data_IF_558021829824
#
_entry.id   IF_558021829824
#
_cell.length_a   1.000
_cell.length_b   1.000
_cell.length_c   1.000
_cell.angle_alpha   90.00
_cell.angle_beta   90.00
_cell.angle_gamma   90.00
#
_symmetry.space_group_name_H-M   'P 1'
#
loop_
_entity.id
_entity.type
_entity.pdbx_description
1 polymer ?
#
# COMPACT_ATOMS: atom_id res chain seq x y z
N UNK A 1 -29.75 0.49 -9.01
CA UNK A 1 -29.81 -0.31 -10.12
C UNK A 1 -30.73 0.36 -11.15
N UNK A 2 -30.26 0.19 -12.75
CA UNK A 2 -30.41 0.69 -13.86
C UNK A 2 -31.01 -0.58 -14.30
N UNK A 3 -32.33 -0.11 -15.04
CA UNK A 3 -33.64 -0.77 -15.95
C UNK A 3 -32.78 -1.65 -16.67
N UNK A 4 -31.58 -1.94 -17.03
CA UNK A 4 -31.52 -2.75 -17.90
C UNK A 4 -30.62 -4.11 -17.59
N UNK A 5 -30.81 -4.23 -16.11
CA UNK A 5 -30.22 -5.38 -15.34
C UNK A 5 -31.62 -6.47 -15.45
N UNK A 6 -32.69 -5.55 -15.01
CA UNK A 6 -34.19 -6.63 -15.27
C UNK A 6 -34.27 -7.35 -16.48
N UNK A 7 -33.70 -6.79 -17.40
CA UNK A 7 -34.04 -7.64 -19.47
C UNK A 7 -33.18 -8.49 -18.80
N UNK A 8 -32.00 -8.67 -18.67
CA UNK A 8 -30.97 -9.54 -18.37
C UNK A 8 -31.42 -10.47 -17.53
N UNK A 9 -32.69 -10.75 -16.18
CA UNK A 9 -32.85 -11.68 -15.97
C UNK A 9 -33.88 -12.76 -16.45
N UNK A 10 -34.58 -11.77 -17.10
CA UNK A 10 -36.13 -12.13 -17.75
C UNK A 10 -35.68 -13.42 -19.02
N UNK A 11 -34.59 -13.08 -19.57
CA UNK A 11 -33.82 -14.14 -20.70
C UNK A 11 -33.51 -15.30 -20.53
N UNK A 12 -32.96 -15.51 -19.09
CA UNK A 12 -32.48 -16.68 -18.48
C UNK A 12 -33.07 -17.27 -17.74
N UNK A 13 -34.20 -16.88 -16.59
CA UNK A 13 -35.18 -17.47 -16.30
C UNK A 13 -35.52 -18.79 -17.02
N UNK A 14 -35.93 -18.31 -18.03
CA UNK A 14 -37.09 -19.20 -19.37
C UNK A 14 -36.00 -20.51 -19.79
N UNK A 15 -34.88 -20.63 -19.68
CA UNK A 15 -33.82 -21.78 -20.35
C UNK A 15 -33.65 -22.43 -19.25
N UNK A 16 -33.70 -22.26 -17.97
CA UNK A 16 -33.55 -23.13 -16.95
C UNK A 16 -34.72 -23.69 -16.18
N UNK A 17 -35.79 -23.14 -16.51
CA UNK A 17 -37.15 -24.20 -16.51
C UNK A 17 -37.14 -25.06 -17.61
N UNK A 18 -36.70 -24.77 -18.70
CA UNK A 18 -36.78 -25.93 -19.96
C UNK A 18 -35.69 -27.57 -19.74
N UNK A 19 -34.82 -27.58 -18.57
CA UNK A 19 -33.93 -28.68 -18.26
C UNK A 19 -34.31 -29.49 -17.18
N UNK A 20 -35.55 -28.99 -16.84
CA UNK A 20 -35.73 -29.95 -15.59
C UNK A 20 -37.08 -31.13 -15.65
N UNK A 21 -37.12 -32.64 -16.21
CA UNK A 21 -37.77 -33.62 -16.36
C UNK A 21 -39.15 -33.45 -15.47
N UNK A 22 -39.72 -32.03 -15.52
CA UNK A 22 -41.05 -32.03 -14.18
C UNK A 22 -42.86 -32.18 -15.02
N UNK A 23 -42.71 -33.05 -16.04
CA UNK A 23 -43.99 -32.80 -16.50
C UNK A 23 -44.52 -34.24 -17.04
N UNK A 24 -44.76 -35.08 -15.67
CA UNK A 24 -46.18 -35.81 -15.36
C UNK A 24 -46.34 -35.94 -13.99
N UNK A 25 -47.89 -35.21 -14.11
CA UNK A 25 -48.48 -35.42 -12.90
C UNK A 25 -49.43 -36.28 -12.97
N UNK A 26 -49.80 -37.43 -12.58
CA UNK A 26 -50.35 -38.76 -12.04
C UNK A 26 -49.97 -39.78 -11.59
N UNK A 27 -49.72 -39.56 -10.15
CA UNK A 27 -50.04 -40.76 -9.39
C UNK A 27 -49.22 -40.11 -7.87
N UNK A 28 -50.58 -40.29 -6.88
CA UNK A 28 -49.92 -40.02 -5.17
C UNK A 28 -48.71 -41.08 -5.19
N UNK A 29 -47.35 -40.54 -4.64
CA UNK A 29 -46.71 -41.70 -3.41
C UNK A 29 -45.64 -40.60 -2.86
N UNK A 30 -45.50 -40.91 -1.57
CA UNK A 30 -44.51 -39.89 -0.50
C UNK A 30 -43.15 -39.26 -1.12
N UNK A 31 -43.01 -39.86 -2.57
CA UNK A 31 -41.68 -39.53 -3.02
C UNK A 31 -41.59 -37.58 -3.84
N UNK A 32 -43.02 -37.00 -3.81
CA UNK A 32 -43.19 -35.82 -4.34
C UNK A 32 -42.58 -34.74 -3.62
N UNK A 33 -42.76 -34.74 -2.41
CA UNK A 33 -42.40 -33.94 -0.79
C UNK A 33 -41.02 -33.93 -0.96
N UNK A 34 -40.12 -34.80 -0.91
CA UNK A 34 -38.52 -35.61 -1.23
C UNK A 34 -37.74 -34.32 -2.20
N UNK A 35 -38.78 -34.81 -3.33
CA UNK A 35 -38.22 -33.77 -5.10
C UNK A 35 -38.78 -32.14 -4.52
N UNK A 36 -39.73 -31.94 -4.50
CA UNK A 36 -39.76 -30.52 -3.97
C UNK A 36 -38.59 -29.77 -3.23
N UNK A 37 -38.48 -30.57 -2.31
CA UNK A 37 -37.29 -29.76 -1.07
C UNK A 37 -36.03 -30.23 -1.33
N UNK A 38 -35.84 -31.45 -2.22
CA UNK A 38 -34.39 -31.14 -3.35
C UNK A 38 -34.41 -30.25 -4.47
N UNK A 39 -35.23 -30.07 -4.97
CA UNK A 39 -35.27 -28.35 -5.91
C UNK A 39 -35.39 -27.82 -4.81
N UNK A 40 -35.85 -27.03 -3.97
CA UNK A 40 -35.68 -26.05 -3.34
C UNK A 40 -34.45 -26.07 -2.52
N UNK A 41 -33.46 -27.02 -2.00
CA UNK A 41 -32.31 -26.96 -1.15
C UNK A 41 -31.40 -26.83 -2.62
N UNK A 42 -31.57 -27.20 -3.44
CA UNK A 42 -30.55 -27.04 -4.55
C UNK A 42 -30.93 -25.84 -5.66
N UNK A 43 -32.17 -24.91 -5.73
CA UNK A 43 -32.20 -23.26 -6.07
C UNK A 43 -31.91 -22.67 -4.88
N UNK A 44 -31.88 -22.65 -3.84
CA UNK A 44 -31.17 -22.28 -2.44
C UNK A 44 -29.63 -22.15 -2.48
N UNK A 45 -29.01 -23.52 -2.71
CA UNK A 45 -27.60 -23.87 -2.94
C UNK A 45 -27.13 -23.25 -4.48
N UNK A 46 -27.89 -22.90 -5.57
CA UNK A 46 -27.70 -22.45 -6.60
C UNK A 46 -28.07 -20.22 -6.11
N UNK A 47 -28.98 -20.35 -5.48
CA UNK A 47 -28.93 -18.31 -4.86
C UNK A 47 -27.81 -18.26 -4.19
N UNK A 48 -27.50 -19.37 -3.09
CA UNK A 48 -26.70 -18.92 -1.95
C UNK A 48 -25.08 -19.16 -2.71
N UNK A 49 -25.06 -19.65 -3.72
CA UNK A 49 -23.77 -20.54 -4.32
C UNK A 49 -23.22 -19.56 -5.02
N UNK A 50 -23.83 -18.33 -5.13
CA UNK A 50 -23.13 -17.32 -6.27
C UNK A 50 -23.32 -15.68 -5.48
N UNK A 51 -22.74 -15.67 -4.48
CA UNK A 51 -22.24 -14.24 -3.83
C UNK A 51 -21.21 -13.57 -4.80
N UNK A 52 -21.79 -12.96 -5.90
CA UNK A 52 -20.85 -12.09 -7.11
C UNK A 52 -20.06 -11.07 -5.57
N UNK A 53 -19.03 -11.14 -5.41
CA UNK A 53 -18.34 -10.36 -4.76
C UNK A 53 -18.47 -8.57 -5.73
N UNK A 54 -18.76 -7.65 -4.70
CA UNK A 54 -18.98 -6.70 -5.44
C UNK A 54 -17.57 -6.03 -5.35
N UNK A 55 -16.52 -6.43 -5.98
CA UNK A 55 -15.56 -6.21 -6.40
C UNK A 55 -15.82 -4.24 -6.99
N UNK A 56 -14.87 -3.72 -6.23
CA UNK A 56 -13.79 -2.20 -6.50
C UNK A 56 -12.91 -2.17 -6.86
N UNK A 57 -12.23 -0.76 -7.60
CA UNK A 57 -11.19 -0.52 -7.78
C UNK A 57 -10.38 0.55 -7.01
N UNK A 58 -9.32 0.64 -6.58
CA UNK A 58 -8.55 1.65 -5.78
C UNK A 58 -7.25 2.03 -6.83
N UNK A 59 -6.81 3.12 -6.35
CA UNK A 59 -5.23 3.63 -6.77
C UNK A 59 -4.32 3.57 -5.82
N UNK A 60 -3.39 2.90 -5.37
CA UNK A 60 -2.19 3.21 -4.14
C UNK A 60 -0.77 4.24 -4.81
N UNK A 61 -0.83 5.58 -4.79
CA UNK A 61 0.00 6.16 -5.61
C UNK A 61 0.92 6.55 -4.10
N UNK A 62 2.35 6.66 -4.16
CA UNK A 62 3.29 6.82 -3.15
C UNK A 62 4.71 7.75 -3.63
N UNK A 63 5.27 8.66 -2.74
CA UNK A 63 6.95 8.99 -2.87
C UNK A 63 7.18 9.82 -4.68
N UNK A 64 5.95 10.18 -4.82
CA UNK A 64 6.36 11.58 -5.99
C UNK A 64 7.49 12.25 -5.93
N UNK A 65 7.90 12.52 -5.10
CA UNK A 65 8.91 13.70 -4.35
C UNK A 65 9.76 14.50 -5.56
N UNK A 66 8.42 15.42 -5.83
CA UNK A 66 8.67 16.56 -6.98
C UNK A 66 9.85 17.29 -6.62
N UNK A 67 10.98 17.20 -7.55
CA UNK A 67 12.12 18.13 -7.50
C UNK A 67 11.77 19.34 -8.78
N UNK A 68 11.18 20.76 -8.04
CA UNK A 68 10.98 21.56 -8.56
C UNK A 68 12.20 22.48 -9.24
N UNK A 69 13.44 21.86 -9.01
CA UNK A 69 14.77 22.32 -9.74
C UNK A 69 15.30 21.71 -10.55
N UNK A 70 14.35 20.38 -10.67
CA UNK A 70 14.92 19.23 -11.75
C UNK A 70 15.80 19.90 -12.74
N UNK A 71 15.50 20.51 -13.71
CA UNK A 71 15.78 21.13 -14.90
C UNK A 71 16.95 22.26 -14.74
N UNK A 72 17.28 22.69 -13.41
CA UNK A 72 18.15 23.54 -13.30
C UNK A 72 19.16 23.45 -12.33
N UNK A 73 19.17 23.68 -10.88
CA UNK A 73 20.35 23.53 -10.27
C UNK A 73 20.27 22.09 -9.69
N UNK A 74 19.77 20.83 -9.67
CA UNK A 74 19.11 19.92 -9.76
C UNK A 74 19.40 19.67 -8.09
N UNK A 75 18.94 19.93 -6.80
CA UNK A 75 19.13 19.95 -5.77
C UNK A 75 18.60 18.89 -5.26
N UNK A 76 18.38 18.04 -5.24
CA UNK A 76 17.79 16.30 -5.29
C UNK A 76 18.76 15.33 -5.92
N UNK A 77 19.84 15.60 -6.64
CA UNK A 77 20.42 14.92 -7.64
C UNK A 77 21.61 14.21 -6.89
N UNK A 78 21.76 13.18 -5.84
CA UNK A 78 22.81 12.32 -5.35
C UNK A 78 24.16 12.34 -6.13
N UNK A 79 24.32 12.48 -7.20
CA UNK A 79 25.60 12.85 -8.04
C UNK A 79 25.15 13.85 -9.08
N UNK A 80 26.60 13.83 -9.99
CA UNK A 80 26.13 14.53 -11.10
C UNK A 80 25.45 13.76 -11.87
N UNK A 81 24.14 14.61 -12.31
CA UNK A 81 23.49 13.66 -13.20
C UNK A 81 23.49 14.68 -14.46
N UNK A 82 24.65 14.48 -15.77
CA UNK A 82 24.90 15.10 -17.05
C UNK A 82 23.72 14.42 -17.50
N UNK A 83 22.74 15.32 -18.37
CA UNK A 83 21.99 14.33 -19.19
C UNK A 83 20.84 13.94 -18.88
N UNK A 84 20.13 14.83 -17.72
CA UNK A 84 18.91 14.40 -17.34
C UNK A 84 17.74 14.80 -18.11
N UNK A 85 17.20 13.53 -18.02
CA UNK A 85 15.87 13.50 -19.23
C UNK A 85 14.79 14.06 -18.83
N UNK A 86 13.68 14.43 -19.58
CA UNK A 86 12.18 15.23 -19.23
C UNK A 86 11.56 14.21 -18.67
N UNK A 87 11.33 13.02 -18.28
CA UNK A 87 10.90 11.76 -17.20
C UNK A 87 11.63 11.47 -16.00
N UNK A 88 12.90 11.92 -15.83
CA UNK A 88 13.90 11.47 -14.65
C UNK A 88 15.00 11.08 -15.31
N UNK A 89 16.24 10.73 -13.97
CA UNK A 89 17.23 10.32 -13.86
C UNK A 89 17.23 9.57 -12.57
N UNK A 90 18.12 8.49 -12.53
CA UNK A 90 18.34 7.46 -11.27
C UNK A 90 18.67 8.19 -10.27
N UNK A 91 19.75 9.51 -10.55
CA UNK A 91 20.28 9.69 -9.34
C UNK A 91 19.37 11.29 -8.59
N UNK A 92 18.16 12.03 -9.09
CA UNK A 92 17.36 12.63 -9.18
C UNK A 92 15.77 12.54 -8.68
N UNK A 93 15.48 13.47 -7.67
CA UNK A 93 14.16 12.92 -7.93
C UNK A 93 12.78 13.34 -8.95
N UNK A 94 11.85 13.19 -8.79
CA UNK A 94 10.54 13.73 -10.26
C UNK A 94 10.77 15.09 -10.65
N UNK A 95 11.35 15.31 -12.00
CA UNK A 95 10.45 16.18 -12.41
C UNK A 95 8.99 16.26 -12.47
N UNK A 96 8.68 17.28 -12.94
CA UNK A 96 7.02 17.94 -12.80
C UNK A 96 6.38 16.72 -14.07
N UNK A 97 6.97 16.79 -15.11
CA UNK A 97 6.44 15.68 -16.18
C UNK A 97 6.57 14.20 -15.95
N UNK A 98 7.57 13.99 -15.05
CA UNK A 98 7.02 12.36 -14.63
C UNK A 98 5.71 11.88 -13.76
N UNK A 99 5.40 12.99 -13.00
CA UNK A 99 4.61 13.41 -11.97
C UNK A 99 3.03 13.55 -12.66
N UNK A 100 3.25 14.31 -13.64
CA UNK A 100 1.52 14.62 -14.23
C UNK A 100 1.36 13.11 -15.18
N UNK A 101 2.63 12.63 -15.28
CA UNK A 101 2.90 11.62 -16.72
C UNK A 101 2.23 10.01 -15.34
N UNK A 102 2.41 9.77 -14.53
CA UNK A 102 2.24 9.11 -13.87
C UNK A 102 0.54 9.04 -13.38
N UNK A 103 0.22 10.12 -12.92
CA UNK A 103 -1.03 10.56 -12.72
C UNK A 103 -2.00 10.18 -13.95
N UNK A 104 -1.50 11.17 -14.91
CA UNK A 104 -2.05 11.05 -16.48
C UNK A 104 -2.08 9.14 -16.93
N UNK A 105 -1.12 8.80 -16.19
CA UNK A 105 -1.63 7.14 -16.62
C UNK A 105 -2.24 6.49 -15.77
N UNK A 106 -1.95 6.98 -14.35
CA UNK A 106 -3.65 6.59 -13.54
C UNK A 106 -5.20 6.40 -14.09
N UNK A 107 -4.88 7.48 -14.41
CA UNK A 107 -6.42 8.17 -15.29
C UNK A 107 -6.95 7.23 -16.49
N UNK A 108 -6.02 7.07 -17.67
CA UNK A 108 -5.79 6.19 -18.56
C UNK A 108 -5.90 4.92 -18.16
N UNK A 109 -5.47 4.21 -17.31
CA UNK A 109 -5.65 2.92 -17.12
C UNK A 109 -6.66 2.47 -16.09
N UNK A 110 -7.40 3.27 -15.56
CA UNK A 110 -8.14 3.05 -14.50
C UNK A 110 -8.77 4.20 -13.91
N UNK A 111 -9.80 4.91 -15.09
CA UNK A 111 -10.83 6.31 -14.41
C UNK A 111 -11.29 6.31 -13.30
N UNK A 112 -12.03 5.17 -13.04
CA UNK A 112 -13.32 4.80 -12.73
C UNK A 112 -13.41 3.92 -11.32
N UNK A 113 -12.14 4.46 -10.54
CA UNK A 113 -11.88 3.17 -9.00
C UNK A 113 -12.89 4.27 -8.38
N UNK A 114 -12.90 3.94 -7.46
CA UNK A 114 -13.67 4.11 -6.03
C UNK A 114 -12.89 5.11 -5.31
N UNK A 115 -11.98 4.74 -4.83
CA UNK A 115 -10.94 6.15 -3.98
C UNK A 115 -9.92 5.89 -4.82
N UNK A 116 -9.04 7.00 -4.44
CA UNK A 116 -6.73 6.82 -4.41
C UNK A 116 -6.50 7.01 -3.22
N UNK A 117 -5.41 5.70 -2.72
CA UNK A 117 -4.78 6.23 -1.50
C UNK A 117 -3.64 6.88 -2.16
N UNK A 118 -3.37 8.19 -1.23
CA UNK A 118 -1.97 8.21 -1.54
C UNK A 118 -1.15 8.64 -0.64
N UNK A 119 0.10 7.76 -0.09
CA UNK A 119 0.56 7.60 1.27
C UNK A 119 2.03 8.69 1.45
N UNK A 120 1.98 9.94 0.74
CA UNK A 120 2.84 10.78 0.94
C UNK A 120 4.15 11.20 0.32
N UNK A 121 5.09 12.03 0.60
CA UNK A 121 6.63 11.59 0.21
C UNK A 121 6.60 12.79 -0.86
N UNK A 122 5.61 14.26 -1.23
CA UNK A 122 5.81 15.05 -2.19
C UNK A 122 7.14 15.53 -2.43
N UNK A 123 7.53 15.88 -1.52
CA UNK A 123 8.96 17.26 -1.28
C UNK A 123 10.34 16.24 -2.02
N UNK A 124 11.34 17.25 -2.59
CA UNK A 124 12.21 16.09 -3.14
C UNK A 124 13.42 15.99 -1.74
N UNK A 125 14.79 15.32 -1.69
CA UNK A 125 15.33 14.98 -1.04
C UNK A 125 16.55 15.91 -1.13
N UNK A 126 16.11 17.39 -0.26
CA UNK A 126 16.92 18.10 -0.28
C UNK A 126 17.39 18.76 1.33
N UNK A 127 19.02 19.58 1.34
CA UNK A 127 19.05 19.92 2.83
C UNK A 127 18.12 21.00 3.41
N UNK A 128 17.84 20.58 4.42
CA UNK A 128 16.72 21.85 5.23
C UNK A 128 17.51 23.20 4.80
N UNK A 129 19.05 23.77 4.87
CA UNK A 129 18.63 24.66 5.31
C UNK A 129 18.53 25.43 3.26
N UNK A 130 18.45 24.94 2.61
CA UNK A 130 18.00 25.49 0.98
C UNK A 130 16.59 24.70 0.68
N UNK A 131 15.78 24.58 1.74
CA UNK A 131 14.39 24.51 1.95
C UNK A 131 13.66 25.44 2.82
N UNK A 132 12.53 25.45 2.49
CA UNK A 132 11.83 26.42 3.26
C UNK A 132 10.03 25.69 3.68
N UNK A 133 9.36 26.31 4.68
CA UNK A 133 8.18 25.83 5.15
C UNK A 133 6.87 26.09 3.53
N UNK A 134 7.00 27.27 2.87
CA UNK A 134 6.68 27.41 1.49
C UNK A 134 6.61 26.64 1.11
N UNK A 135 7.81 26.71 0.41
CA UNK A 135 8.30 25.42 -0.85
C UNK A 135 7.62 24.02 -0.55
N UNK A 136 7.92 23.44 0.26
CA UNK A 136 7.56 22.05 1.05
C UNK A 136 6.05 22.03 0.93
N UNK A 137 5.24 22.92 1.59
CA UNK A 137 3.86 23.72 1.26
C UNK A 137 3.12 23.61 -0.16
N UNK A 138 3.77 24.56 -0.71
CA UNK A 138 3.18 24.27 -2.46
C UNK A 138 3.49 23.19 -2.75
N UNK A 139 5.02 22.78 -2.89
CA UNK A 139 4.79 21.18 -3.09
C UNK A 139 3.93 20.18 -3.30
N UNK A 140 2.99 20.38 -1.67
CA UNK A 140 2.12 18.80 -1.19
C UNK A 140 0.84 19.61 -1.81
N UNK A 141 0.64 21.01 -2.05
CA UNK A 141 -0.64 22.22 -2.77
C UNK A 141 -0.33 21.34 -4.13
N UNK A 142 0.55 21.24 -5.14
CA UNK A 142 0.99 21.11 -6.46
C UNK A 142 0.01 19.80 -6.79
N UNK A 143 0.83 18.50 -5.81
CA UNK A 143 0.46 17.20 -5.81
C UNK A 143 -1.20 17.42 -6.09
N UNK A 144 -1.22 17.70 -4.67
CA UNK A 144 -3.10 17.65 -4.35
C UNK A 144 -3.74 18.37 -5.58
N UNK A 145 -3.31 19.65 -6.36
CA UNK A 145 -4.42 20.10 -7.22
C UNK A 145 -4.27 19.46 -7.82
N UNK A 146 -2.79 18.95 -9.06
CA UNK A 146 -2.90 17.78 -10.37
C UNK A 146 -3.91 16.10 -9.38
N UNK A 147 -3.80 16.04 -8.80
CA UNK A 147 -4.95 14.96 -8.17
C UNK A 147 -6.32 15.26 -8.40
N UNK A 148 -6.66 16.31 -7.82
CA UNK A 148 -8.04 16.93 -7.82
C UNK A 148 -7.96 17.31 -9.24
N UNK A 149 -7.36 17.81 -10.08
CA UNK A 149 -7.81 18.10 -11.39
C UNK A 149 -8.16 16.91 -12.39
N UNK A 150 -7.32 15.84 -12.02
CA UNK A 150 -7.41 14.28 -13.02
C UNK A 150 -8.69 13.61 -12.59
N UNK A 151 -8.90 13.49 -11.10
CA UNK A 151 -9.87 12.94 -10.90
C UNK A 151 -10.86 13.40 -9.98
N UNK A 152 -11.46 14.83 -10.65
CA UNK A 152 -12.38 15.65 -9.88
C UNK A 152 -13.81 14.94 -9.12
N UNK A 153 -13.88 13.66 -9.39
CA UNK A 153 -15.15 12.81 -8.65
C UNK A 153 -14.97 11.65 -7.81
N UNK A 154 -13.40 11.53 -7.54
CA UNK A 154 -12.77 10.42 -6.76
C UNK A 154 -12.49 11.09 -5.78
N UNK A 155 -12.69 10.60 -4.51
CA UNK A 155 -12.13 11.03 -3.35
C UNK A 155 -10.37 10.41 -3.33
N UNK A 156 -9.95 11.20 -2.67
CA UNK A 156 -7.99 11.19 -2.50
C UNK A 156 -7.69 10.87 -1.09
N UNK A 157 -7.35 10.36 -0.36
CA UNK A 157 -6.77 9.97 1.16
C UNK A 157 -5.50 9.67 1.02
N UNK A 158 -4.77 11.07 1.56
CA UNK A 158 -3.86 11.55 1.64
C UNK A 158 -3.36 11.00 3.07
N UNK A 159 -2.14 10.91 3.22
CA UNK A 159 -1.28 10.60 4.08
C UNK A 159 -0.27 11.57 4.05
N UNK A 160 0.51 12.30 5.23
CA UNK A 160 2.41 12.98 5.30
C UNK A 160 3.01 12.28 5.26
N UNK A 161 4.08 11.98 4.30
CA UNK A 161 4.93 11.13 4.33
C UNK A 161 6.09 12.26 5.36
N UNK A 162 7.54 11.30 5.55
CA UNK A 162 8.58 12.04 6.03
C UNK A 162 9.33 13.57 5.48
N UNK A 163 8.98 13.43 4.37
CA UNK A 163 9.43 15.08 3.44
C UNK A 163 8.38 15.58 3.56
N UNK A 164 7.41 15.90 3.75
CA UNK A 164 6.22 16.96 3.86
C UNK A 164 6.19 17.82 5.07
N UNK A 165 7.45 17.69 5.34
CA UNK A 165 7.09 18.71 6.49
C UNK A 165 8.43 19.18 6.52
N UNK A 166 8.30 21.03 6.91
CA UNK A 166 9.43 21.58 7.04
C UNK A 166 9.93 21.72 8.84
N UNK A 167 11.42 21.75 9.15
CA UNK A 167 12.39 20.80 8.61
C UNK A 167 11.77 19.33 8.30
N UNK A 168 12.70 18.35 7.33
CA UNK A 168 12.34 17.27 6.94
C UNK A 168 12.19 16.49 8.30
N UNK A 169 11.45 15.09 8.23
CA UNK A 169 11.26 14.02 9.10
C UNK A 169 10.72 14.81 10.68
N UNK A 170 10.91 16.25 10.85
CA UNK A 170 10.53 16.85 12.33
C UNK A 170 9.10 16.89 12.80
N UNK A 171 8.04 15.82 12.82
CA UNK A 171 6.88 16.03 12.65
C UNK A 171 6.46 15.94 14.21
N UNK A 172 5.92 17.38 14.50
CA UNK A 172 5.26 17.61 16.11
C UNK A 172 3.87 17.03 16.34
N UNK A 173 4.02 16.54 17.20
CA UNK A 173 2.79 16.00 18.17
C UNK A 173 1.53 16.32 18.52
N UNK A 174 1.48 17.69 17.97
CA UNK A 174 0.22 18.91 18.23
C UNK A 174 -0.13 19.52 17.07
N UNK A 175 -0.89 20.48 17.12
CA UNK A 175 -1.34 21.48 16.29
C UNK A 175 0.11 22.61 15.59
N UNK A 176 -0.10 22.42 14.48
CA UNK A 176 0.87 23.38 14.07
C UNK A 176 0.52 23.80 12.65
N UNK A 177 1.46 25.25 12.21
CA UNK A 177 1.13 26.00 10.42
C UNK A 177 1.38 24.68 9.37
N UNK A 178 1.85 24.02 9.19
CA UNK A 178 2.34 22.83 8.04
C UNK A 178 0.37 22.26 8.32
N UNK A 179 0.24 21.61 9.27
CA UNK A 179 -1.06 20.49 9.30
C UNK A 179 -2.72 21.14 9.42
N UNK A 180 -2.50 22.55 10.23
CA UNK A 180 -3.58 23.84 9.67
C UNK A 180 -3.72 23.93 7.92
N UNK A 181 -2.43 24.75 7.56
CA UNK A 181 -2.51 25.17 6.04
C UNK A 181 -2.81 23.66 4.75
N UNK A 182 -2.32 22.66 4.84
CA UNK A 182 -2.47 21.32 4.56
C UNK A 182 -3.83 20.80 4.55
N UNK A 183 -4.54 20.92 6.17
CA UNK A 183 -6.25 20.57 6.19
C UNK A 183 -7.11 21.35 5.49
N UNK A 184 -6.44 22.73 5.07
CA UNK A 184 -7.46 23.38 4.31
C UNK A 184 -7.67 22.58 3.04
N UNK A 185 -6.33 22.07 1.91
CA UNK A 185 -6.17 21.52 0.48
C UNK A 185 -7.24 20.62 0.90
N UNK A 186 -6.77 19.75 2.04
CA UNK A 186 -7.78 18.11 1.62
C UNK A 186 -9.00 18.21 2.81
N UNK A 187 -9.61 18.94 3.06
CA UNK A 187 -10.59 19.10 3.95
C UNK A 187 -12.22 18.39 2.95
N UNK A 188 -12.19 18.97 1.57
CA UNK A 188 -13.07 18.03 0.90
C UNK A 188 -13.34 16.21 0.82
N UNK A 189 -11.96 16.01 1.39
CA UNK A 189 -11.79 14.54 1.22
C UNK A 189 -11.75 14.35 2.89
N UNK A 190 -11.32 15.04 3.93
CA UNK A 190 -11.75 14.82 5.55
C UNK A 190 -12.97 15.43 5.74
N UNK A 191 -14.23 15.12 5.55
CA UNK A 191 -15.65 16.03 5.48
C UNK A 191 -16.07 15.64 6.73
N UNK A 192 -15.45 15.18 8.29
CA UNK A 192 -15.91 15.39 9.62
C UNK A 192 -15.06 16.03 10.18
N UNK A 193 -15.98 16.82 10.77
CA UNK A 193 -15.53 18.04 12.14
C UNK A 193 -14.60 17.23 13.06
N UNK A 194 -15.08 16.12 13.51
CA UNK A 194 -14.14 15.01 14.24
C UNK A 194 -12.83 14.87 13.92
N UNK A 195 -12.69 15.08 12.65
CA UNK A 195 -11.19 14.16 12.35
C UNK A 195 -10.56 15.55 11.80
N UNK A 196 -11.33 16.70 11.69
CA UNK A 196 -10.03 18.15 11.83
C UNK A 196 -9.85 18.01 12.91
N UNK A 197 -10.28 17.79 14.32
CA UNK A 197 -9.80 18.20 14.76
C UNK A 197 -8.14 16.80 15.34
N UNK A 198 -8.59 15.80 14.82
CA UNK A 198 -7.69 14.73 14.74
C UNK A 198 -6.62 15.41 14.09
N UNK A 199 -6.80 15.52 12.72
CA UNK A 199 -5.85 16.02 11.51
C UNK A 199 -5.10 17.27 11.86
N UNK A 200 -5.49 18.26 13.25
CA UNK A 200 -4.94 19.63 13.31
C UNK A 200 -3.91 18.82 14.32
N UNK A 201 -4.23 17.82 15.39
CA UNK A 201 -3.96 17.44 16.38
C UNK A 201 -2.32 16.48 16.57
N UNK A 202 -2.28 15.71 15.33
CA UNK A 202 -1.40 15.11 14.67
C UNK A 202 -1.15 14.12 13.50
N UNK A 203 -1.96 15.09 12.33
CA UNK A 203 -2.24 14.48 10.86
C UNK A 203 -2.84 13.34 11.09
N UNK A 204 -3.35 12.49 11.73
CA UNK A 204 -4.15 11.63 11.82
C UNK A 204 -5.56 11.52 11.79
N UNK A 205 -6.52 10.90 10.90
CA UNK A 205 -7.70 10.50 10.36
C UNK A 205 -8.62 9.34 10.28
N UNK A 206 -9.87 9.09 9.89
CA UNK A 206 -10.43 8.27 9.87
C UNK A 206 -11.66 8.49 8.56
N UNK A 207 -12.15 7.87 7.59
CA UNK A 207 -13.38 8.16 6.80
C UNK A 207 -13.79 7.15 6.64
N UNK A 208 -15.24 6.86 6.50
CA UNK A 208 -16.24 6.12 5.91
C UNK A 208 -15.87 5.75 5.04
N UNK A 209 -15.92 4.99 4.14
CA UNK A 209 -15.96 4.54 2.75
C UNK A 209 -16.94 4.03 2.30
N UNK A 210 -17.25 3.07 3.05
CA UNK A 210 -18.77 2.54 2.87
C UNK A 210 -20.07 2.11 3.75
N UNK A 211 -21.18 1.51 3.80
CA UNK A 211 -21.52 0.76 5.34
C UNK A 211 -20.87 -0.23 5.71
N UNK A 212 -19.83 -0.26 6.48
CA UNK A 212 -18.71 -1.46 6.88
C UNK A 212 -17.97 -1.34 7.03
N UNK A 213 -17.29 -0.57 6.01
CA UNK A 213 -15.91 -0.27 5.79
C UNK A 213 -15.78 1.46 6.11
N UNK A 214 -14.29 1.11 6.72
CA UNK A 214 -13.31 2.51 7.15
C UNK A 214 -12.28 2.66 6.64
N UNK A 215 -11.32 3.75 6.21
CA UNK A 215 -10.15 3.75 6.24
C UNK A 215 -9.71 4.67 7.17
N UNK A 216 -8.55 4.01 8.00
CA UNK A 216 -7.75 4.96 9.04
C UNK A 216 -6.51 5.30 8.50
N UNK A 217 -6.25 6.54 8.26
CA UNK A 217 -5.41 7.12 7.70
C UNK A 217 -4.13 7.56 8.65
N UNK A 218 -3.02 7.16 8.98
CA UNK A 218 -1.88 7.30 10.45
C UNK A 218 -1.15 8.65 10.03
N UNK A 219 -0.22 9.37 10.99
CA UNK A 219 0.79 9.83 10.71
C UNK A 219 1.98 8.66 11.63
N UNK A 220 2.76 8.53 10.36
CA UNK A 220 4.11 7.19 11.56
C UNK A 220 5.16 7.87 11.46
N UNK A 221 5.02 9.01 10.60
CA UNK A 221 6.46 9.96 10.61
C UNK A 221 6.79 10.09 12.28
N UNK A 222 6.04 10.28 13.03
CA UNK A 222 5.77 10.80 14.34
C UNK A 222 6.72 9.51 15.36
N UNK A 223 6.65 8.40 14.76
CA UNK A 223 7.53 6.96 14.80
C UNK A 223 8.48 7.04 14.43
N UNK A 224 9.16 8.11 13.76
CA UNK A 224 10.27 7.60 12.16
C UNK A 224 11.46 7.79 13.48
N UNK A 225 12.86 7.08 13.00
CA UNK A 225 13.85 7.09 13.89
C UNK A 225 14.44 8.55 13.54
N UNK A 226 14.42 8.88 12.55
CA UNK A 226 15.00 10.66 11.90
C UNK A 226 13.82 11.93 12.52
N UNK A 227 12.69 11.23 13.01
CA UNK A 227 12.20 12.62 14.15
C UNK A 227 12.82 12.39 15.25
N UNK A 228 13.18 13.77 15.34
CA UNK A 228 14.32 13.83 16.83
C UNK A 228 13.45 13.92 17.51
N UNK A 229 12.17 14.83 17.12
CA UNK A 229 11.41 15.47 18.43
C UNK A 229 10.35 14.05 19.08
N UNK A 230 9.99 13.31 18.71
CA UNK A 230 8.93 12.02 20.19
C UNK A 230 10.38 11.40 20.72
N UNK A 231 11.53 11.34 20.57
CA UNK A 231 12.72 11.25 21.27
C UNK A 231 13.15 12.01 22.76
N UNK A 232 13.09 13.14 21.53
CA UNK A 232 14.24 14.13 22.55
C UNK A 232 13.57 14.44 23.74
N UNK A 233 11.92 14.55 23.78
CA UNK A 233 10.89 14.85 24.38
C UNK A 233 10.30 13.25 25.12
N UNK A 234 10.64 12.36 24.73
CA UNK A 234 10.46 11.05 24.93
C UNK A 234 8.63 10.68 25.42
N UNK A 235 8.26 10.69 24.46
CA UNK A 235 6.87 10.93 23.97
C UNK A 235 6.61 9.03 24.19
N UNK A 236 5.78 8.51 24.89
CA UNK A 236 6.14 7.28 25.19
C UNK A 236 4.48 6.96 23.83
N UNK A 237 3.83 8.19 23.65
CA UNK A 237 2.48 8.02 22.68
C UNK A 237 2.32 9.39 21.95
N UNK A 238 2.70 9.54 20.93
CA UNK A 238 2.93 11.25 20.11
C UNK A 238 1.81 11.68 19.57
N UNK A 239 1.19 12.13 20.35
CA UNK A 239 0.11 12.92 19.74
C UNK A 239 -1.18 12.17 20.13
N UNK A 240 -1.40 11.23 21.51
CA UNK A 240 -1.63 10.05 21.57
C UNK A 240 -2.18 9.23 20.44
N UNK A 241 -1.65 9.07 19.35
CA UNK A 241 -2.11 8.37 18.18
C UNK A 241 -2.64 6.68 18.56
N UNK A 242 -1.83 6.09 19.47
CA UNK A 242 -1.84 4.54 19.56
C UNK A 242 -3.11 3.98 20.60
N UNK A 243 -3.13 5.53 21.70
CA UNK A 243 -4.67 5.21 22.15
C UNK A 243 -5.50 5.82 21.06
N UNK A 244 -5.53 6.72 20.45
CA UNK A 244 -6.62 7.13 19.67
C UNK A 244 -6.88 5.47 18.41
N UNK A 245 -5.56 4.94 18.02
CA UNK A 245 -5.83 3.55 17.12
C UNK A 245 -6.52 2.48 17.72
N UNK A 246 -6.58 2.35 19.23
CA UNK A 246 -6.74 1.17 19.76
C UNK A 246 -8.14 1.52 19.73
N UNK A 247 -8.92 2.80 20.24
CA UNK A 247 -10.31 3.02 20.64
C UNK A 247 -10.81 3.13 19.64
N UNK A 248 -10.26 3.57 18.80
CA UNK A 248 -11.10 3.38 17.11
C UNK A 248 -11.32 2.29 16.48
N UNK A 249 -10.29 1.22 16.52
CA UNK A 249 -10.42 0.03 16.16
C UNK A 249 -11.42 -1.05 16.32
N UNK A 250 -11.06 -1.09 18.08
CA UNK A 250 -12.22 -1.29 18.82
C UNK A 250 -13.80 -0.69 18.75
N UNK A 251 -14.05 0.48 18.78
CA UNK A 251 -14.99 1.18 18.28
C UNK A 251 -15.59 0.35 16.86
N UNK A 252 -14.52 0.37 15.96
CA UNK A 252 -14.89 -0.47 14.91
C UNK A 252 -15.33 -1.86 15.27
N UNK A 253 -14.87 -2.55 15.57
CA UNK A 253 -15.16 -3.86 15.93
C UNK A 253 -16.68 -3.58 16.56
N UNK A 254 -16.70 -2.92 17.46
CA UNK A 254 -18.29 -2.77 18.11
C UNK A 254 -19.41 -2.48 17.13
N UNK A 255 -18.85 -2.21 16.07
CA UNK A 255 -19.92 -1.48 14.67
C UNK A 255 -20.04 -2.71 13.63
N UNK A 256 -19.41 -3.69 13.69
CA UNK A 256 -19.23 -4.45 12.88
C UNK A 256 -18.82 -4.09 11.39
N UNK A 257 -17.46 -2.96 11.83
CA UNK A 257 -16.88 -2.27 10.31
C UNK A 257 -15.81 -3.04 10.24
N UNK A 258 -15.36 -3.38 9.71
CA UNK A 258 -13.83 -3.67 8.61
C UNK A 258 -12.58 -2.11 8.71
N UNK A 259 -11.89 -2.34 8.61
CA UNK A 259 -10.51 -0.88 8.06
C UNK A 259 -9.33 -1.16 7.30
N UNK A 260 -9.51 -0.36 6.55
CA UNK A 260 -8.50 -0.13 5.81
C UNK A 260 -7.31 0.74 6.37
N UNK A 261 -5.86 0.18 7.01
CA UNK A 261 -5.08 1.11 7.39
C UNK A 261 -3.85 1.99 6.05
N UNK A 262 -3.32 3.07 6.50
CA UNK A 262 -2.75 3.56 5.52
C UNK A 262 -1.63 4.35 6.05
N UNK A 263 -0.32 4.47 5.99
CA UNK A 263 0.53 5.47 6.90
C UNK A 263 1.72 5.37 5.61
N UNK A 264 2.33 6.11 6.01
CA UNK A 264 3.56 6.38 5.38
C UNK A 264 4.78 5.18 5.63
N UNK A 265 5.46 6.20 6.88
CA UNK A 265 6.48 4.75 7.11
C UNK A 265 6.19 3.44 7.89
N UNK A 266 6.39 2.42 6.95
CA UNK A 266 6.27 1.12 7.16
C UNK A 266 6.93 0.72 8.54
N UNK A 267 5.91 -0.19 9.68
CA UNK A 267 6.78 -0.87 10.89
C UNK A 267 7.29 -2.21 10.03
N UNK A 268 8.46 -2.86 11.03
CA UNK A 268 9.31 -3.96 10.39
C UNK A 268 10.89 -3.75 10.15
N UNK A 269 11.24 -5.13 9.44
CA UNK A 269 12.85 -4.63 9.62
C UNK A 269 13.15 -4.09 8.24
N UNK A 270 14.17 -3.65 8.01
CA UNK A 270 14.59 -3.11 6.73
C UNK A 270 15.93 -4.30 6.92
N UNK A 271 15.96 -5.03 5.13
CA UNK A 271 16.63 -6.01 5.65
C UNK A 271 18.38 -6.21 5.24
N UNK A 272 18.01 -4.81 4.50
CA UNK A 272 19.60 -4.74 4.05
C UNK A 272 20.67 -3.74 5.55
N UNK A 273 19.42 -3.04 6.31
CA UNK A 273 20.11 -2.59 7.08
C UNK A 273 19.91 -3.08 8.94
N UNK A 274 19.17 -3.95 8.72
CA UNK A 274 18.87 -4.80 9.95
C UNK A 274 18.47 -4.34 10.82
N UNK A 275 17.82 -2.79 10.56
CA UNK A 275 17.22 -2.00 11.85
C UNK A 275 15.74 -1.70 11.28
N UNK A 276 15.00 -1.49 12.03
CA UNK A 276 13.69 -0.61 11.62
C UNK A 276 13.58 0.65 11.30
N UNK A 277 12.52 1.41 10.43
CA UNK A 277 12.42 2.48 10.33
C UNK A 277 12.09 3.32 11.63
N UNK A 278 11.08 2.78 12.28
CA UNK A 278 10.57 3.50 13.67
C UNK A 278 11.73 2.66 14.65
N UNK A 279 11.66 3.79 16.10
CA UNK A 279 11.73 3.68 17.23
C UNK A 279 11.35 2.27 17.48
N UNK A 280 12.45 1.38 17.95
CA UNK A 280 11.89 -0.23 18.89
C UNK A 280 10.66 -0.21 19.39
N UNK A 281 10.76 0.47 20.49
CA UNK A 281 9.12 0.85 20.92
C UNK A 281 7.77 1.05 20.17
N UNK A 282 8.47 1.67 18.83
CA UNK A 282 6.87 2.08 18.60
C UNK A 282 6.70 1.20 17.54
N UNK A 283 7.56 0.65 16.82
CA UNK A 283 7.62 -0.84 16.21
C UNK A 283 6.76 -1.82 16.86
N UNK A 284 7.13 -2.10 17.93
CA UNK A 284 6.67 -3.07 18.85
C UNK A 284 5.21 -3.13 19.14
N UNK A 285 4.85 -1.77 19.76
CA UNK A 285 3.39 -1.25 20.11
C UNK A 285 2.43 -1.16 19.00
N UNK A 286 3.27 -0.76 17.64
CA UNK A 286 2.50 -0.58 16.36
C UNK A 286 1.88 -2.21 16.18
N UNK A 287 2.74 -3.31 16.06
CA UNK A 287 2.88 -4.30 15.70
C UNK A 287 1.85 -4.88 16.90
N UNK A 288 1.80 -4.56 17.98
CA UNK A 288 0.85 -4.98 18.92
C UNK A 288 -0.87 -5.11 18.44
N UNK A 289 -0.91 -3.79 18.62
CA UNK A 289 -2.10 -3.16 17.80
C UNK A 289 -2.56 -3.69 16.55
N UNK A 290 -1.97 -3.88 15.40
CA UNK A 290 -2.08 -5.12 14.46
C UNK A 290 -2.40 -6.12 14.80
N UNK A 291 -2.06 -7.05 15.38
CA UNK A 291 -2.02 -8.30 15.49
C UNK A 291 -3.43 -8.81 16.81
N UNK A 292 -3.29 -8.02 17.61
CA UNK A 292 -5.01 -7.22 18.45
C UNK A 292 -6.16 -7.15 17.46
N UNK A 293 -6.16 -6.57 16.71
CA UNK A 293 -7.30 -6.09 15.78
C UNK A 293 -7.28 -7.12 14.46
N UNK A 294 -6.65 -7.72 14.41
CA UNK A 294 -6.25 -8.41 12.89
C UNK A 294 -7.85 -9.19 12.21
N UNK A 295 -8.24 -9.24 13.08
CA UNK A 295 -9.96 -9.51 12.50
C UNK A 295 -10.89 -8.90 12.21
N UNK A 296 -10.08 -7.54 12.12
CA UNK A 296 -11.63 -6.50 11.42
C UNK A 296 -10.46 -5.61 10.89
N UNK A 297 -8.84 -5.50 10.80
CA UNK A 297 -7.92 -5.26 9.50
C UNK A 297 -8.12 -5.79 8.25
N UNK A 298 -8.54 -4.99 7.46
CA UNK A 298 -8.81 -5.24 5.85
C UNK A 298 -7.63 -5.65 4.78
N UNK A 299 -7.03 -4.37 5.24
CA UNK A 299 -5.69 -4.40 4.53
C UNK A 299 -4.35 -3.07 5.10
N UNK A 300 -3.40 -3.25 5.33
CA UNK A 300 -2.36 -2.02 5.26
C UNK A 300 -1.81 -1.75 4.37
N UNK A 301 -1.22 -0.23 4.52
CA UNK A 301 -0.54 0.32 2.88
C UNK A 301 0.43 1.15 3.22
N UNK A 302 1.24 1.04 2.96
CA UNK A 302 2.77 1.76 3.35
C UNK A 302 3.08 2.18 1.85
N UNK A 303 3.98 3.66 2.17
CA UNK A 303 5.51 3.79 0.99
C UNK A 303 6.53 4.28 1.88
N UNK A 304 7.59 4.79 1.86
CA UNK A 304 8.60 5.21 1.97
C UNK A 304 9.74 4.11 1.59
N UNK A 305 9.87 2.99 1.66
CA UNK A 305 11.00 2.23 0.98
C UNK A 305 11.07 2.17 -0.09
N UNK A 306 10.09 3.39 -1.04
CA UNK A 306 10.50 3.03 -2.45
C UNK A 306 10.76 1.52 -3.46
N UNK A 307 9.68 0.48 -3.05
CA UNK A 307 10.16 -0.43 -3.52
C UNK A 307 8.88 -1.72 -3.19
N UNK A 308 8.93 -2.35 -4.32
CA UNK A 308 7.59 -3.13 -4.01
C UNK A 308 7.93 -3.92 -2.57
N UNK A 309 7.21 -4.03 -1.38
CA UNK A 309 7.19 -4.89 -0.67
C UNK A 309 5.91 -5.39 -0.19
N UNK A 310 6.18 -6.82 0.51
CA UNK A 310 5.05 -7.25 1.88
C UNK A 310 5.77 -7.55 2.62
N UNK A 311 4.63 -7.66 4.04
CA UNK A 311 5.42 -8.41 5.11
C UNK A 311 4.33 -9.04 5.88
N UNK A 312 4.10 -10.16 6.65
CA UNK A 312 2.95 -10.96 6.90
C UNK A 312 3.26 -11.03 8.52
N UNK A 313 2.00 -10.43 9.16
CA UNK A 313 1.92 -10.67 10.80
C UNK A 313 1.24 -12.21 11.07
N UNK A 314 1.99 -12.75 11.92
CA UNK A 314 1.60 -14.04 12.90
C UNK A 314 1.19 -13.98 13.74
N UNK A 315 0.22 -14.65 14.24
CA UNK A 315 -0.79 -15.00 15.56
C UNK A 315 -0.95 -16.37 15.59
N UNK A 316 0.11 -16.82 17.20
CA UNK A 316 -0.05 -17.89 17.26
C UNK A 316 0.36 -18.97 15.68
N UNK A 317 1.44 -18.38 15.76
CA UNK A 317 2.19 -19.44 14.44
C UNK A 317 1.19 -19.40 13.30
N UNK A 318 -0.14 -18.78 12.75
CA UNK A 318 -1.15 -18.73 11.95
C UNK A 318 -1.08 -17.27 11.02
N UNK A 319 -0.89 -17.35 9.78
CA UNK A 319 -0.75 -15.70 9.08
C UNK A 319 -1.92 -15.13 9.52
N UNK A 320 -2.03 -13.90 9.92
CA UNK A 320 -3.11 -13.25 10.60
C UNK A 320 -3.60 -11.81 9.31
N UNK A 321 -2.23 -11.30 9.02
CA UNK A 321 -2.33 -9.78 8.49
C UNK A 321 -1.32 -9.63 7.22
N UNK A 322 -1.30 -8.61 6.43
CA UNK A 322 -0.64 -8.72 5.34
C UNK A 322 -0.19 -6.86 5.68
N UNK A 323 0.51 -6.52 5.25
CA UNK A 323 0.89 -5.18 5.02
C UNK A 323 1.22 -5.29 3.55
N UNK A 324 1.14 -4.23 2.42
CA UNK A 324 1.91 -3.90 1.49
C UNK A 324 3.05 -2.18 1.50
N UNK A 325 3.90 -2.37 0.92
CA UNK A 325 4.61 -1.02 0.29
C UNK A 325 4.52 -1.10 -1.19
N UNK A 326 4.08 0.13 -1.58
CA UNK A 326 3.98 -0.19 -2.88
C UNK A 326 5.67 0.88 -3.16
N UNK A 327 6.20 0.97 -4.14
CA UNK A 327 7.18 1.21 -5.03
C UNK A 327 6.74 2.87 -5.21
N UNK A 328 7.92 3.57 -4.83
CA UNK A 328 7.87 5.19 -5.41
C UNK A 328 7.48 5.39 -7.05
N UNK A 329 7.19 6.86 -7.44
CA UNK A 329 7.06 7.16 -8.88
C UNK A 329 8.25 7.95 -8.85
N UNK A 330 9.17 8.52 -7.50
CA UNK A 330 10.24 8.98 -7.88
C UNK A 330 11.33 7.56 -8.60
N UNK A 331 12.22 8.18 -9.04
CA UNK A 331 13.57 6.98 -9.59
C UNK A 331 14.73 7.10 -8.57
N UNK A 332 14.44 7.94 -7.88
CA UNK A 332 15.91 8.14 -6.98
C UNK A 332 16.43 7.19 -6.12
N UNK A 333 17.68 7.49 -6.49
CA UNK A 333 18.73 6.26 -5.91
C UNK A 333 19.49 6.71 -4.60
N UNK A 334 18.82 6.07 -3.60
CA UNK A 334 19.65 6.11 -2.32
C UNK A 334 20.71 5.63 -1.98
N UNK A 335 21.21 6.29 -1.40
CA UNK A 335 22.91 6.12 -1.01
C UNK A 335 23.47 5.44 0.53
N UNK A 336 22.93 4.69 1.00
CA UNK A 336 23.36 4.21 2.27
C UNK A 336 24.52 5.02 2.90
N UNK A 337 23.92 5.52 3.67
CA UNK A 337 25.51 6.53 4.58
C UNK A 337 25.98 7.37 3.62
N UNK A 338 25.77 7.81 2.68
CA UNK A 338 25.68 8.96 1.87
C UNK A 338 27.15 8.39 0.79
N UNK A 339 27.53 7.28 1.51
CA UNK A 339 29.00 6.86 0.28
C UNK A 339 28.64 5.37 -0.06
N UNK A 340 29.35 5.27 -1.39
CA UNK A 340 29.28 3.90 -2.27
C UNK A 340 27.91 3.67 -3.50
N UNK A 341 27.68 2.94 -3.87
CA UNK A 341 27.48 2.58 -5.44
C UNK A 341 25.81 3.21 -5.79
N UNK A 342 25.27 3.29 -4.46
CA UNK A 342 23.68 3.07 -3.92
C UNK A 342 23.55 1.71 -4.56
N UNK A 343 21.48 2.09 -3.97
CA UNK A 343 20.89 0.83 -4.32
C UNK A 343 20.79 1.14 -5.63
N UNK A 344 20.08 -0.26 -5.97
CA UNK A 344 19.65 -0.80 -7.54
C UNK A 344 19.22 0.36 -7.87
N UNK A 345 18.84 0.74 -9.36
CA UNK A 345 17.97 1.59 -9.97
C UNK A 345 16.63 1.47 -10.00
N UNK A 346 15.83 1.45 -9.86
CA UNK A 346 14.59 1.22 -9.55
C UNK A 346 13.63 2.74 -10.98
N UNK A 347 12.56 2.14 -11.20
CA UNK A 347 11.34 2.48 -12.24
C UNK A 347 10.63 3.26 -11.42
N UNK A 348 10.30 4.28 -11.76
CA UNK A 348 8.75 4.89 -11.20
C UNK A 348 7.57 3.99 -11.45
N UNK A 349 6.68 3.62 -10.22
CA UNK A 349 6.00 2.90 -10.47
C UNK A 349 4.55 3.09 -9.77
N UNK A 350 3.11 3.23 -9.90
CA UNK A 350 1.67 2.92 -9.40
C UNK A 350 1.39 1.85 -9.26
N UNK A 351 0.34 1.93 -8.29
CA UNK A 351 -0.08 0.33 -8.06
C UNK A 351 -1.74 0.78 -8.27
N UNK A 352 -2.31 -0.67 -8.80
CA UNK A 352 -3.88 -0.92 -9.00
C UNK A 352 -4.69 -1.85 -8.04
N UNK A 353 -5.34 -1.90 -7.43
CA UNK A 353 -5.63 -3.07 -6.37
C UNK A 353 -7.27 -3.02 -6.77
N UNK A 354 -7.80 -4.57 -6.84
CA UNK A 354 -9.14 -4.73 -7.10
C UNK A 354 -9.28 -5.12 -5.67
N UNK A 355 -10.29 -4.92 -4.81
CA UNK A 355 -10.60 -5.17 -3.56
C UNK A 355 -12.65 -5.59 -3.36
N UNK A 356 -12.75 -6.22 -2.45
CA UNK A 356 -13.79 -6.80 -1.93
C UNK A 356 -15.06 -5.52 -1.28
N UNK A 357 -16.04 -4.96 -2.23
CA UNK A 357 -16.24 -3.35 -1.40
C UNK A 357 -17.08 -3.68 -0.23
N UNK A 358 -17.26 -4.95 0.35
CA UNK A 358 -17.83 -5.22 1.31
C UNK A 358 -16.80 -5.64 2.93
N UNK A 359 -15.72 -6.02 2.05
CA UNK A 359 -14.83 -7.06 3.31
C UNK A 359 -13.56 -5.66 3.05
N UNK A 360 -13.32 -5.06 2.47
CA UNK A 360 -12.15 -4.13 2.41
C UNK A 360 -10.83 -5.44 1.90
N UNK A 361 -11.16 -6.18 1.34
CA UNK A 361 -10.32 -7.05 1.35
C UNK A 361 -9.39 -7.11 0.11
N UNK A 362 -8.03 -7.25 -0.15
CA UNK A 362 -7.60 -7.34 -1.90
C UNK A 362 -7.90 -8.55 -2.28
N UNK A 363 -8.07 -8.54 -3.84
CA UNK A 363 -8.45 -9.38 -4.92
C UNK A 363 -7.27 -9.36 -5.77
N UNK A 364 -6.75 -8.31 -5.99
CA UNK A 364 -5.59 -8.39 -6.83
C UNK A 364 -5.22 -7.19 -6.90
N UNK A 365 -3.91 -7.14 -7.08
CA UNK A 365 -2.57 -6.03 -7.52
C UNK A 365 -2.27 -6.12 -8.81
N UNK A 366 -2.35 -4.83 -9.19
CA UNK A 366 -1.61 -4.37 -10.81
C UNK A 366 -0.35 -3.54 -10.40
N UNK A 367 0.83 -4.22 -10.63
CA UNK A 367 1.68 -3.34 -10.62
C UNK A 367 1.79 -2.48 -12.13
N UNK A 368 2.23 -1.58 -12.12
CA UNK A 368 2.47 -0.77 -13.20
C UNK A 368 3.88 0.09 -13.13
N UNK A 369 4.94 0.27 -14.38
CA UNK A 369 5.77 1.05 -14.64
C UNK A 369 5.86 1.90 -15.85
N UNK A 370 6.82 3.26 -15.44
CA UNK A 370 7.29 3.16 -16.48
C UNK A 370 8.80 3.03 -16.60
N UNK A 371 9.46 2.17 -17.91
CA UNK A 371 10.99 2.59 -18.25
C UNK A 371 11.16 3.85 -18.20
N UNK A 372 11.58 4.57 -17.39
CA UNK A 372 11.64 6.62 -17.50
C UNK A 372 13.47 6.51 -18.79
N UNK A 373 14.29 5.91 -18.50
CA UNK A 373 15.42 5.91 -19.45
C UNK A 373 15.03 5.37 -21.17
N UNK A 374 14.04 4.74 -21.27
CA UNK A 374 13.48 4.42 -22.59
C UNK A 374 12.68 5.56 -23.20
N UNK A 375 11.71 5.75 -22.17
CA UNK A 375 10.83 7.06 -22.60
C UNK A 375 11.63 8.45 -22.74
N UNK A 376 12.90 8.85 -22.33
CA UNK A 376 13.75 9.53 -22.06
C UNK A 376 14.22 9.59 -23.23
N UNK A 377 14.55 8.61 -24.48
CA UNK A 377 15.10 8.13 -25.39
C UNK A 377 13.65 8.75 -26.22
N UNK A 378 12.90 7.93 -26.26
CA UNK A 378 11.74 7.70 -27.19
C UNK A 378 11.02 9.43 -27.18
N UNK A 379 10.92 10.30 -26.45
CA UNK A 379 10.23 11.29 -25.76
C UNK A 379 8.47 11.15 -25.42
N UNK A 380 8.61 9.69 -24.74
CA UNK A 380 7.25 9.51 -24.91
C UNK A 380 7.04 8.36 -23.61
N UNK A 381 6.42 8.99 -22.72
CA UNK A 381 6.09 8.59 -21.65
C UNK A 381 4.90 6.67 -22.21
N UNK A 382 4.81 5.25 -21.85
CA UNK A 382 4.73 4.57 -22.13
C UNK A 382 4.59 3.69 -20.90
N UNK A 383 3.90 4.05 -19.76
CA UNK A 383 3.75 3.14 -18.11
C UNK A 383 2.49 1.79 -19.30
N UNK A 384 3.00 0.70 -18.42
CA UNK A 384 2.86 -0.69 -18.61
C UNK A 384 2.67 -1.10 -17.57
N UNK A 385 2.20 -2.56 -17.61
CA UNK A 385 1.79 -3.45 -16.39
C UNK A 385 2.97 -4.11 -16.14
N UNK A 386 3.78 -4.40 -14.89
CA UNK A 386 4.68 -4.80 -14.93
C UNK A 386 4.53 -6.34 -13.98
N UNK A 387 3.44 -6.47 -13.51
CA UNK A 387 2.62 -7.54 -13.19
C UNK A 387 1.04 -7.61 -13.04
N UNK A 388 1.06 -8.93 -12.37
CA UNK A 388 -0.57 -8.75 -11.81
C UNK A 388 -0.43 -9.90 -11.04
N UNK A 389 -0.46 -9.51 -9.40
CA UNK A 389 0.07 -10.37 -8.60
C UNK A 389 -0.25 -12.44 -8.35
N UNK A 390 -1.97 -12.26 -8.33
CA UNK A 390 -1.89 -13.41 -8.13
C UNK A 390 -1.63 -14.60 -9.39
N UNK A 391 -1.91 -13.77 -10.64
CA UNK A 391 -1.50 -14.50 -11.95
C UNK A 391 0.00 -15.05 -11.97
N UNK A 392 1.11 -13.85 -12.03
CA UNK A 392 2.40 -14.00 -11.82
C UNK A 392 3.23 -14.55 -10.89
N UNK A 393 2.72 -14.40 -9.45
CA UNK A 393 2.92 -15.47 -8.10
C UNK A 393 2.40 -17.13 -8.10
N UNK A 394 1.16 -17.23 -9.04
CA UNK A 394 0.37 -18.65 -8.67
C UNK A 394 -0.43 -18.40 -7.40
N UNK A 395 -1.06 -17.32 -7.19
CA UNK A 395 -1.76 -17.48 -5.69
C UNK A 395 -3.29 -17.21 -6.12
N UNK A 396 -3.76 -17.89 -5.62
CA UNK A 396 -5.52 -17.80 -5.49
C UNK A 396 -6.36 -16.45 -5.25
N UNK A 397 -5.29 -16.07 -4.19
CA UNK A 397 -6.34 -14.80 -3.39
C UNK A 397 -4.64 -14.04 -2.87
N UNK A 398 -5.34 -12.81 -2.77
CA UNK A 398 -4.41 -12.20 -1.76
C UNK A 398 -4.94 -12.11 0.01
N UNK A 399 -5.00 -13.48 0.30
CA UNK A 399 -5.20 -13.03 1.77
C UNK A 399 -3.70 -13.99 2.66
N UNK A 400 -4.01 -13.87 3.99
CA UNK A 400 -2.71 -13.91 4.45
C UNK A 400 -1.92 -15.50 4.63
N UNK A 401 -2.80 -16.22 4.13
CA UNK A 401 -2.47 -17.69 4.24
C UNK A 401 -1.45 -17.54 2.28
N UNK A 402 -2.25 -17.55 1.57
CA UNK A 402 -1.70 -17.28 0.01
C UNK A 402 -0.10 -16.40 0.18
N UNK A 403 -0.62 -15.34 1.37
CA UNK A 403 1.26 -14.55 1.06
C UNK A 403 2.37 -15.59 2.12
N UNK A 404 1.99 -16.24 2.87
CA UNK A 404 2.63 -17.21 3.76
C UNK A 404 3.26 -18.62 2.86
N UNK A 405 2.12 -18.93 1.89
CA UNK A 405 2.46 -20.06 0.33
C UNK A 405 3.39 -19.59 -0.11
N UNK A 406 3.19 -18.13 -0.65
CA UNK A 406 4.48 -17.46 -1.19
C UNK A 406 5.89 -17.70 -0.76
N UNK A 407 5.92 -16.98 0.88
CA UNK A 407 6.81 -17.02 1.21
C UNK A 407 7.49 -18.18 1.88
N UNK A 408 6.92 -19.39 1.36
CA UNK A 408 7.59 -20.76 1.82
C UNK A 408 8.18 -21.43 0.17
N UNK A 409 7.49 -20.80 -0.36
CA UNK A 409 8.43 -21.24 -1.99
C UNK A 409 9.24 -20.42 -2.55
N UNK A 410 9.62 -19.45 -1.44
CA UNK A 410 10.37 -18.25 -1.88
C UNK A 410 11.74 -18.95 -1.17
N UNK A 411 11.70 -19.71 0.20
CA UNK A 411 12.67 -20.13 1.06
C UNK A 411 13.68 -21.14 -0.06
N UNK A 412 13.30 -21.98 -0.91
CA UNK A 412 13.89 -23.36 -1.45
C UNK A 412 15.40 -22.30 -2.17
N UNK A 413 16.18 -23.44 -1.90
CA UNK A 413 17.36 -22.81 -3.03
C UNK A 413 17.27 -22.60 -4.26
N UNK A 414 17.70 -21.39 -4.57
CA UNK A 414 17.38 -21.15 -6.34
C UNK A 414 15.65 -20.90 -6.75
N UNK A 415 14.99 -21.22 -5.38
CA UNK A 415 13.67 -20.05 -5.72
C UNK A 415 13.11 -19.18 -6.93
N UNK A 416 12.87 -19.37 -8.28
CA UNK A 416 12.03 -18.54 -9.08
C UNK A 416 11.55 -17.74 -8.65
N UNK A 417 10.54 -17.77 -7.53
CA UNK A 417 9.63 -16.80 -7.07
C UNK A 417 10.30 -15.82 -6.18
N UNK A 418 11.31 -16.37 -5.67
CA UNK A 418 12.37 -14.74 -4.83
C UNK A 418 13.24 -14.33 -5.84
N UNK A 419 14.03 -14.69 -6.61
CA UNK A 419 14.04 -14.16 -8.28
C UNK A 419 13.37 -13.03 -8.42
N UNK A 420 12.38 -13.80 -8.98
CA UNK A 420 11.03 -12.73 -9.70
C UNK A 420 10.63 -11.64 -8.60
N UNK A 421 10.28 -11.79 -7.06
CA UNK A 421 10.26 -10.74 -6.13
C UNK A 421 11.62 -9.98 -6.15
N UNK A 422 12.70 -10.32 -6.06
CA UNK A 422 14.03 -9.51 -5.88
C UNK A 422 13.86 -8.34 -7.24
N UNK A 423 14.03 -9.22 -8.45
CA UNK A 423 13.27 -8.06 -9.45
C UNK A 423 12.46 -7.44 -9.61
N UNK A 424 11.41 -7.49 -9.12
CA UNK A 424 10.14 -6.55 -8.98
C UNK A 424 10.45 -5.78 -7.93
N UNK A 425 10.65 -5.91 -6.89
CA UNK A 425 11.03 -4.86 -5.88
C UNK A 425 11.60 -3.59 -6.16
N UNK A 426 12.53 -4.13 -6.60
CA UNK A 426 13.03 -2.37 -7.55
C UNK A 426 12.37 -1.77 -8.90
N UNK A 427 11.06 -2.79 -9.11
CA UNK A 427 10.53 -2.30 -10.91
C UNK A 427 11.81 -2.68 -12.13
N UNK A 428 11.98 -3.63 -11.48
CA UNK A 428 13.05 -3.89 -12.43
C UNK A 428 12.58 -5.45 -13.41
N UNK A 429 11.85 -6.02 -13.29
CA UNK A 429 11.33 -6.89 -13.60
C UNK A 429 11.48 -6.94 -15.50
N UNK A 430 11.28 -5.87 -16.14
CA UNK A 430 11.77 -5.23 -17.48
C UNK A 430 13.35 -5.45 -17.59
N UNK A 431 13.92 -4.82 -16.76
CA UNK A 431 15.24 -4.10 -17.24
C UNK A 431 16.56 -5.39 -17.17
N UNK A 432 16.33 -6.50 -16.81
CA UNK A 432 17.89 -7.21 -16.92
C UNK A 432 18.48 -6.76 -16.10
N UNK A 433 18.21 -5.52 -14.91
CA UNK A 433 19.26 -4.88 -14.54
C UNK A 433 20.25 -6.07 -13.69
N UNK A 434 21.60 -6.42 -14.12
CA UNK A 434 22.43 -7.13 -13.59
C UNK A 434 22.28 -7.43 -11.93
N UNK A 435 22.56 -6.03 -11.44
CA UNK A 435 22.81 -5.78 -9.79
C UNK A 435 22.05 -6.35 -9.00
N UNK A 436 19.95 -6.50 -9.78
CA UNK A 436 19.36 -7.25 -8.93
C UNK A 436 19.38 -8.73 -9.73
N UNK A 437 20.02 -9.17 -10.10
CA UNK A 437 20.08 -10.49 -10.39
C UNK A 437 21.57 -11.42 -9.57
N UNK A 438 22.02 -10.47 -8.43
CA UNK A 438 23.25 -10.59 -7.72
C UNK A 438 22.49 -11.27 -6.32
N UNK A 439 21.43 -11.35 -5.92
CA UNK A 439 20.90 -11.63 -4.60
C UNK A 439 20.21 -13.12 -4.96
N UNK A 440 21.27 -14.41 -5.32
CA UNK A 440 20.74 -15.53 -5.86
C UNK A 440 21.62 -16.33 -4.70
N UNK A 441 22.46 -15.67 -4.28
CA UNK A 441 22.95 -16.65 -2.79
C UNK A 441 22.30 -16.75 -1.50
N UNK A 442 22.27 -17.82 -0.77
CA UNK A 442 21.40 -18.32 0.23
C UNK A 442 22.03 -16.45 1.67
N UNK A 443 23.15 -16.30 1.74
CA UNK A 443 23.62 -15.05 2.78
C UNK A 443 22.44 -13.63 2.04
N UNK A 444 22.70 -13.20 0.52
CA UNK A 444 22.03 -11.79 0.27
C UNK A 444 20.38 -12.53 0.45
N UNK A 445 20.18 -13.52 0.63
CA UNK A 445 18.32 -13.64 0.36
C UNK A 445 17.92 -13.79 1.56
N UNK A 446 18.63 -14.59 2.48
CA UNK A 446 18.25 -14.80 3.87
C UNK A 446 17.55 -13.40 5.01
N UNK A 447 18.17 -12.22 4.69
CA UNK A 447 17.45 -11.18 5.53
C UNK A 447 16.06 -10.87 4.50
N UNK A 448 16.16 -10.84 3.47
CA UNK A 448 14.70 -10.79 2.99
C UNK A 448 13.66 -11.80 3.16
N UNK A 449 13.80 -12.42 2.88
CA UNK A 449 13.35 -13.82 3.98
C UNK A 449 12.19 -13.09 5.28
N UNK A 450 13.48 -13.27 5.79
CA UNK A 450 13.52 -12.78 7.19
C UNK A 450 12.76 -11.60 7.77
N UNK A 451 12.71 -10.70 7.15
CA UNK A 451 12.13 -9.33 7.21
C UNK A 451 10.71 -9.82 6.89
N UNK A 452 10.37 -10.25 5.83
CA UNK A 452 8.89 -10.34 5.22
C UNK A 452 8.29 -11.41 5.96
N UNK A 453 8.88 -12.28 7.24
CA UNK A 453 8.47 -13.29 7.97
C UNK A 453 8.24 -12.52 9.45
N UNK A 454 8.78 -11.40 9.88
CA UNK A 454 8.95 -11.44 10.71
C UNK A 454 9.01 -9.55 11.11
N UNK A 455 8.02 -8.85 11.62
CA UNK A 455 8.02 -7.67 11.66
C UNK A 455 8.64 -6.82 13.10
N UNK A 456 9.19 -7.62 13.85
CA UNK A 456 10.16 -7.23 15.09
C UNK A 456 11.37 -7.13 14.75
N UNK A 457 12.21 -6.45 15.34
CA UNK A 457 13.69 -6.67 15.21
C UNK A 457 13.84 -7.92 16.10
N UNK A 458 13.78 -8.41 17.01
CA UNK A 458 14.22 -9.75 17.78
C UNK A 458 14.01 -10.65 16.97
N UNK A 459 12.76 -10.97 16.53
CA UNK A 459 12.31 -12.11 15.88
C UNK A 459 13.17 -12.47 14.50
N UNK A 460 13.45 -10.89 13.31
CA UNK A 460 13.80 -11.08 11.94
C UNK A 460 15.61 -11.58 13.22
N UNK A 461 16.54 -11.17 13.56
CA UNK A 461 17.36 -11.60 14.24
C UNK A 461 17.60 -12.96 14.35
N UNK A 462 16.75 -13.56 15.18
CA UNK A 462 16.31 -15.02 15.26
C UNK A 462 16.49 -15.37 13.78
N UNK A 463 16.10 -15.35 13.06
CA UNK A 463 15.62 -16.01 11.81
C UNK A 463 16.70 -15.95 11.01
N UNK A 464 17.37 -14.42 11.24
CA UNK A 464 18.72 -14.09 10.60
C UNK A 464 19.85 -14.78 10.96
N UNK A 465 20.38 -15.31 12.02
CA UNK A 465 21.36 -16.18 12.83
C UNK A 465 21.12 -17.49 12.60
N UNK A 466 20.11 -18.02 12.09
CA UNK A 466 19.78 -19.77 11.79
C UNK A 466 19.40 -20.02 13.26
N UNK A 467 18.91 -19.19 14.38
CA UNK A 467 18.58 -19.65 15.96
C UNK A 467 19.44 -19.45 16.26
N UNK A 468 20.51 -18.90 16.56
CA UNK A 468 21.90 -18.78 17.40
C UNK A 468 22.20 -17.69 18.18
N UNK A 469 21.54 -16.80 17.80
CA UNK A 469 20.77 -15.82 18.85
C UNK A 469 19.53 -16.56 19.73
N UNK A 470 19.49 -16.05 20.75
CA UNK A 470 18.85 -16.77 22.12
C UNK A 470 17.11 -16.32 21.34
N UNK A 471 16.31 -16.64 21.34
CA UNK A 471 14.67 -16.74 20.82
C UNK A 471 14.21 -15.59 21.77
N UNK A 472 13.84 -14.45 21.15
CA UNK A 472 13.48 -13.58 22.38
C UNK A 472 12.13 -14.64 23.21
N UNK A 473 12.01 -13.88 24.77
CA UNK A 473 11.11 -13.89 25.38
C UNK A 473 10.16 -13.03 25.33
N UNK A 474 9.18 -12.93 24.46
CA UNK A 474 8.58 -12.21 24.95
C UNK A 474 6.79 -12.57 26.47
N UNK A 475 7.12 -11.57 27.30
CA UNK A 475 6.46 -11.83 28.47
C UNK A 475 5.31 -11.03 28.17
#
# INVERSE_FOLDING_TARGET
>A
MSSVQLLYYSKYSTAILSILPCKDQTRLNRTTTIMETVCLAITVILYTGFVYSDDGWFWHVTDFHYDPTYLDVALSCNRNASERGEFGHSWCDSPWKLVTSSIDAMREKAPDVDFIIWTGDSTPHIKDNVASHDMYRDIVRNITQELKSKFNSTPVYPVFGNHDYYPAHQFPPNNNLMYNEIYEEWKDWINDDGQKTNFQKGAYYTVKISTGLRMMSLNTNLYYRSDKISWLYRYSDPAEQFQWMAETLQHAKNNSERVIIMSHVPPGVIPTEKATWMYPQFNHRFNEIMLEYSDIIAGLYFGHEHVDNFRIYYKSGSPVLVHLCAPSVTPWTYIPGGHGDGEPTRNPGIRLVRYDRMTGQPHEIRQYYLDFKLSNVNKVANWTLEYSMPADYQMTDLTPSSFHGLLERMKSNGSPEFTNYAMRRYIGGALNDLRVTHCSSQACKKPFICSIGNVDLAEFEFCDSDGNSRKPAFG
#
